data_IF_106491688484
#
_entry.id   IF_106491688484
#
_cell.length_a   1.000
_cell.length_b   1.000
_cell.length_c   1.000
_cell.angle_alpha   90.00
_cell.angle_beta   90.00
_cell.angle_gamma   90.00
#
_symmetry.space_group_name_H-M   'P 1'
#
loop_
_entity.id
_entity.type
_entity.pdbx_description
1 polymer ?
#
# COMPACT_ATOMS: atom_id res chain seq x y z
N UNK A 1 5.87 10.67 -19.37
CA UNK A 1 6.67 10.98 -20.03
C UNK A 1 7.27 11.87 -21.26
N UNK A 2 6.31 12.23 -21.99
CA UNK A 2 6.59 13.42 -22.87
C UNK A 2 6.91 14.67 -21.84
N UNK A 3 5.70 14.89 -20.93
CA UNK A 3 6.33 15.84 -20.01
C UNK A 3 6.81 16.23 -19.31
N UNK A 4 7.72 14.87 -19.02
CA UNK A 4 9.02 14.65 -18.08
C UNK A 4 10.13 15.12 -18.71
N UNK A 5 10.03 14.48 -20.02
CA UNK A 5 11.09 14.92 -20.97
C UNK A 5 11.19 16.35 -21.11
N UNK A 6 10.17 16.94 -21.71
CA UNK A 6 9.89 18.70 -21.55
C UNK A 6 10.90 19.11 -20.67
N UNK A 7 10.32 18.90 -19.28
CA UNK A 7 10.30 19.60 -17.84
C UNK A 7 12.09 19.62 -17.95
N UNK A 8 12.75 18.33 -17.88
CA UNK A 8 14.06 18.18 -17.71
C UNK A 8 15.08 18.78 -18.84
N UNK A 9 14.07 18.75 -20.04
CA UNK A 9 15.32 19.93 -21.00
C UNK A 9 14.90 21.13 -20.90
N UNK A 10 14.04 21.64 -20.00
CA UNK A 10 13.90 23.36 -19.83
C UNK A 10 14.93 23.02 -18.37
N UNK A 11 14.87 22.59 -17.79
CA UNK A 11 15.71 22.61 -16.49
C UNK A 11 17.30 22.39 -16.75
N UNK A 12 17.52 21.95 -17.87
CA UNK A 12 19.09 21.68 -18.41
C UNK A 12 19.26 23.48 -18.69
N UNK A 13 18.65 23.31 -19.75
CA UNK A 13 18.46 24.92 -20.42
C UNK A 13 19.11 25.93 -18.95
N UNK A 14 17.76 26.05 -17.80
CA UNK A 14 17.81 27.59 -16.96
C UNK A 14 19.69 26.95 -16.51
N UNK A 15 20.08 25.54 -15.55
CA UNK A 15 20.88 25.56 -15.08
C UNK A 15 21.97 25.72 -15.97
N UNK A 16 22.50 25.97 -17.35
CA UNK A 16 23.34 26.20 -17.86
C UNK A 16 23.75 24.93 -18.10
N UNK A 17 23.71 23.81 -18.10
CA UNK A 17 24.39 22.17 -18.08
C UNK A 17 23.93 21.74 -19.83
N UNK A 18 25.11 21.57 -20.05
CA UNK A 18 25.06 20.71 -21.79
C UNK A 18 24.94 19.65 -21.31
N UNK A 19 24.14 18.99 -20.82
CA UNK A 19 23.90 17.32 -20.89
C UNK A 19 22.62 16.75 -21.96
N UNK A 20 22.91 15.71 -22.66
CA UNK A 20 21.49 15.06 -23.41
C UNK A 20 20.53 14.38 -22.30
N UNK A 21 19.36 15.37 -22.33
CA UNK A 21 18.47 14.42 -22.00
C UNK A 21 17.97 13.36 -23.20
N UNK A 22 17.52 12.08 -22.06
CA UNK A 22 17.14 10.82 -22.90
C UNK A 22 15.79 11.06 -23.22
N UNK A 23 15.32 10.81 -24.60
CA UNK A 23 14.03 11.22 -24.91
C UNK A 23 12.79 10.03 -24.52
N UNK A 24 11.59 10.42 -24.25
CA UNK A 24 10.58 9.27 -23.90
C UNK A 24 10.55 7.84 -24.11
N UNK A 25 10.67 7.53 -24.99
CA UNK A 25 11.17 6.02 -25.61
C UNK A 25 12.09 5.56 -25.39
N UNK A 26 13.55 5.84 -24.89
CA UNK A 26 15.08 5.47 -24.18
C UNK A 26 14.12 5.44 -22.50
N UNK A 27 13.71 6.41 -21.60
CA UNK A 27 12.78 6.45 -20.66
C UNK A 27 11.83 5.41 -20.36
N UNK A 28 11.06 5.03 -21.72
CA UNK A 28 10.26 3.87 -20.82
C UNK A 28 10.69 2.87 -21.46
N UNK A 29 11.73 2.17 -22.36
CA UNK A 29 12.10 1.18 -22.25
C UNK A 29 13.32 1.38 -21.04
N UNK A 30 14.25 2.07 -20.66
CA UNK A 30 14.66 2.17 -18.87
C UNK A 30 14.22 1.99 -17.94
N UNK A 31 12.98 2.11 -17.97
CA UNK A 31 11.56 1.90 -16.92
C UNK A 31 11.51 0.48 -16.43
N UNK A 32 11.68 -0.70 -17.59
CA UNK A 32 11.22 -1.73 -17.67
C UNK A 32 12.42 -2.78 -16.87
N UNK A 33 13.47 -2.12 -16.62
CA UNK A 33 15.05 -2.99 -15.71
C UNK A 33 15.27 -1.95 -15.45
N UNK A 34 15.35 -0.67 -14.96
CA UNK A 34 16.01 0.07 -13.97
C UNK A 34 16.12 -0.37 -12.66
N UNK A 35 17.20 -1.12 -11.83
CA UNK A 35 17.12 -1.34 -10.64
C UNK A 35 16.56 -0.45 -9.81
N UNK A 36 15.41 -0.48 -9.05
CA UNK A 36 14.83 0.35 -8.62
C UNK A 36 15.01 -0.09 -6.51
N UNK A 37 16.09 0.60 -6.52
CA UNK A 37 16.69 0.30 -5.02
C UNK A 37 15.46 0.83 -3.70
N UNK A 38 14.98 -0.36 -3.13
CA UNK A 38 14.03 0.27 -1.89
C UNK A 38 15.44 0.45 -0.99
N UNK A 39 15.08 2.43 -0.78
CA UNK A 39 15.53 2.68 0.26
C UNK A 39 14.85 3.07 1.14
N UNK A 40 14.91 2.64 2.13
CA UNK A 40 14.00 3.29 3.80
C UNK A 40 14.83 4.17 4.50
N UNK A 41 13.91 4.88 4.63
CA UNK A 41 14.18 5.78 6.34
C UNK A 41 15.05 4.82 7.03
N UNK A 42 15.94 5.39 7.99
CA UNK A 42 16.27 5.17 9.23
C UNK A 42 15.19 5.34 10.29
N UNK A 43 14.81 4.30 11.15
CA UNK A 43 13.30 4.67 12.14
C UNK A 43 14.19 4.72 12.75
N UNK A 44 13.22 5.13 13.95
CA UNK A 44 14.16 5.67 15.74
C UNK A 44 13.71 4.59 16.06
N UNK A 45 12.53 3.68 16.10
CA UNK A 45 12.35 2.88 17.09
C UNK A 45 10.69 2.01 16.30
N UNK A 46 9.93 1.22 16.76
CA UNK A 46 8.67 0.55 16.85
C UNK A 46 7.81 1.35 15.67
N UNK A 47 7.55 0.62 14.73
CA UNK A 47 6.25 1.67 13.68
C UNK A 47 4.97 0.95 13.89
N UNK A 48 3.83 1.67 13.84
CA UNK A 48 2.51 1.17 13.26
C UNK A 48 2.74 0.47 11.73
N UNK A 49 1.90 -0.35 11.27
CA UNK A 49 1.60 -0.63 9.71
C UNK A 49 0.66 -0.73 9.74
N UNK A 50 -0.34 -0.22 8.54
CA UNK A 50 -1.22 0.12 8.42
C UNK A 50 -1.67 -0.67 6.89
N UNK A 51 -2.65 -1.79 6.67
CA UNK A 51 -2.68 -2.28 5.47
C UNK A 51 -3.05 -2.22 4.71
N UNK A 52 -3.62 -1.98 3.15
CA UNK A 52 -5.09 -1.90 2.27
C UNK A 52 -4.63 -2.40 1.39
N UNK A 53 -5.31 -2.44 0.07
CA UNK A 53 -5.28 -2.76 -1.35
C UNK A 53 -5.66 -1.93 -2.03
N UNK A 54 -5.58 -1.72 -3.54
CA UNK A 54 -5.96 -0.76 -4.32
C UNK A 54 -5.93 -1.56 -5.82
N UNK A 55 -7.34 -1.69 -6.22
CA UNK A 55 -7.29 -1.33 -8.19
C UNK A 55 -6.39 -0.93 -8.91
N UNK A 56 -5.11 -0.65 -9.74
CA UNK A 56 -4.75 -0.29 -10.41
C UNK A 56 -5.59 -0.96 -12.21
N UNK A 57 -5.80 -0.26 -13.28
CA UNK A 57 -6.10 -0.23 -14.35
C UNK A 57 -4.81 -0.67 -15.16
N UNK A 58 -4.96 -1.61 -16.14
CA UNK A 58 -3.78 -1.45 -17.15
C UNK A 58 -5.06 -2.03 -18.44
N UNK A 59 -4.55 -1.43 -19.51
CA UNK A 59 -4.91 -2.17 -20.67
C UNK A 59 -4.20 -3.24 -21.48
N UNK A 60 -5.11 -4.43 -21.18
CA UNK A 60 -4.64 -5.26 -22.62
C UNK A 60 -4.22 -5.59 -23.45
N UNK A 61 -4.10 -6.33 -24.45
CA UNK A 61 -3.38 -6.62 -25.83
C UNK A 61 -4.28 -5.02 -26.38
N UNK A 62 -3.88 -4.39 -26.62
CA UNK A 62 -3.64 -3.75 -27.86
C UNK A 62 -4.66 -2.77 -28.03
N UNK A 63 -4.36 -1.45 -28.15
CA UNK A 63 -5.67 -0.44 -29.29
C UNK A 63 -6.16 -1.35 -30.20
N UNK A 64 -5.59 -1.47 -30.89
CA UNK A 64 -5.32 -2.29 -32.39
C UNK A 64 -6.75 -3.44 -32.58
N UNK A 65 -6.63 -4.41 -31.01
CA UNK A 65 -7.60 -5.46 -31.31
C UNK A 65 -8.93 -4.65 -30.42
N UNK A 66 -8.76 -3.40 -29.83
CA UNK A 66 -10.02 -2.52 -29.91
C UNK A 66 -10.77 -1.64 -30.79
N UNK A 67 -9.81 -2.00 -32.05
CA UNK A 67 -10.51 -1.13 -32.80
C UNK A 67 -11.01 -2.17 -34.26
N UNK A 68 -10.42 -3.55 -33.87
CA UNK A 68 -10.90 -5.00 -34.82
C UNK A 68 -12.17 -5.46 -33.80
N UNK A 69 -11.95 -5.70 -32.71
CA UNK A 69 -13.01 -6.66 -31.73
C UNK A 69 -14.29 -6.21 -31.12
N UNK A 70 -13.67 -5.02 -30.63
CA UNK A 70 -14.84 -4.58 -29.45
C UNK A 70 -14.13 -4.44 -28.26
N UNK A 71 -14.74 -3.68 -27.26
CA UNK A 71 -14.39 -3.39 -25.99
C UNK A 71 -13.93 -4.61 -25.35
N UNK A 72 -12.47 -4.44 -25.19
CA UNK A 72 -11.83 -5.69 -24.32
C UNK A 72 -12.14 -5.32 -22.79
N UNK A 73 -12.27 -6.42 -22.09
CA UNK A 73 -13.01 -6.30 -20.56
C UNK A 73 -11.26 -5.71 -20.05
N UNK A 74 -11.54 -4.13 -19.13
CA UNK A 74 -10.74 -4.10 -18.58
C UNK A 74 -9.90 -4.63 -17.12
N UNK A 75 -8.71 -5.00 -17.68
CA UNK A 75 -8.16 -5.59 -16.91
C UNK A 75 -7.57 -5.35 -15.52
N UNK A 76 -7.78 -5.45 -14.75
CA UNK A 76 -7.10 -4.60 -13.57
C UNK A 76 -5.91 -5.70 -12.69
N UNK A 77 -5.14 -4.57 -11.90
CA UNK A 77 -3.80 -5.43 -11.09
C UNK A 77 -4.24 -4.71 -9.83
N UNK A 78 -4.03 -5.41 -8.75
CA UNK A 78 -4.05 -5.52 -7.00
C UNK A 78 -2.61 -4.96 -6.49
N UNK A 79 -2.41 -3.36 -5.97
CA UNK A 79 -2.01 -3.07 -5.01
C UNK A 79 -1.91 -3.22 -3.64
N UNK A 80 -1.12 -4.22 -3.18
CA UNK A 80 -1.08 -4.48 -1.95
C UNK A 80 0.22 -3.22 -1.32
N UNK A 81 -0.35 -2.54 -0.15
CA UNK A 81 0.90 -1.71 0.39
C UNK A 81 0.35 -2.04 2.19
N UNK A 82 2.23 -2.14 2.60
CA UNK A 82 2.12 -1.26 4.07
C UNK A 82 2.74 -0.30 4.18
N UNK A 83 2.13 0.77 5.23
CA UNK A 83 2.15 2.37 5.49
C UNK A 83 2.68 2.30 6.79
N UNK A 84 3.88 3.21 7.24
CA UNK A 84 3.56 3.70 8.56
C UNK A 84 2.72 5.13 8.61
N UNK A 85 1.54 5.04 9.47
CA UNK A 85 0.66 5.90 9.67
C UNK A 85 1.27 7.44 10.15
N UNK A 86 2.63 7.49 10.99
CA UNK A 86 3.20 8.16 11.51
C UNK A 86 4.16 9.04 10.58
N UNK A 87 4.70 8.76 9.49
CA UNK A 87 5.19 9.08 8.02
C UNK A 87 4.42 9.41 6.95
N UNK A 88 3.84 8.34 6.71
CA UNK A 88 2.97 8.07 5.74
C UNK A 88 3.91 7.70 4.46
N UNK A 89 5.47 6.86 4.96
CA UNK A 89 6.09 6.20 4.33
C UNK A 89 5.48 4.97 3.57
N UNK A 90 5.17 4.52 2.51
CA UNK A 90 4.80 3.12 2.07
C UNK A 90 5.94 2.13 2.19
N UNK A 91 6.15 1.49 3.21
CA UNK A 91 7.05 0.55 3.43
C UNK A 91 7.35 -1.03 3.24
N UNK A 92 6.40 -1.66 2.77
CA UNK A 92 6.37 -2.78 1.89
C UNK A 92 5.08 -2.70 1.20
N UNK A 93 5.19 -3.59 -0.30
CA UNK A 93 3.93 -3.55 -1.05
C UNK A 93 4.11 -4.54 -2.16
N UNK A 94 3.73 -5.00 -2.69
CA UNK A 94 3.23 -6.23 -3.98
C UNK A 94 1.98 -5.91 -4.82
N UNK A 95 2.54 -6.24 -6.31
CA UNK A 95 1.95 -6.07 -7.02
C UNK A 95 0.84 -7.44 -7.77
N UNK A 96 -0.15 -7.37 -7.96
CA UNK A 96 -0.53 -8.90 -7.60
C UNK A 96 -1.32 -8.80 -9.44
N UNK A 97 -2.18 -10.33 -9.39
CA UNK A 97 -3.07 -10.74 -10.25
C UNK A 97 -4.63 -10.01 -9.34
N UNK A 98 -5.74 -9.65 -9.91
CA UNK A 98 -6.98 -8.98 -9.41
C UNK A 98 -7.56 -10.74 -8.66
N UNK A 99 -7.30 -11.42 -8.85
CA UNK A 99 -7.54 -13.18 -8.40
C UNK A 99 -6.92 -12.90 -6.76
N UNK A 100 -6.38 -12.71 -6.54
CA UNK A 100 -5.30 -12.63 -5.26
C UNK A 100 -6.34 -12.37 -4.22
N UNK A 101 -6.33 -13.03 -3.20
CA UNK A 101 -7.21 -12.38 -2.05
C UNK A 101 -6.18 -11.84 -0.83
N UNK A 102 -6.85 -10.41 -0.58
CA UNK A 102 -6.37 -9.58 0.13
C UNK A 102 -5.39 -10.24 1.71
N UNK A 103 -6.22 -10.84 2.36
CA UNK A 103 -5.29 -11.42 3.19
C UNK A 103 -4.31 -12.38 3.65
N UNK A 104 -4.22 -13.15 1.80
CA UNK A 104 -2.79 -13.72 1.35
C UNK A 104 -1.86 -13.15 1.46
N UNK A 105 -1.99 -11.79 1.50
CA UNK A 105 -0.75 -11.19 1.30
C UNK A 105 -0.17 -10.27 2.70
N UNK A 106 -1.04 -10.31 3.38
CA UNK A 106 -0.41 -9.97 5.20
C UNK A 106 0.93 -10.28 5.27
N UNK A 107 1.05 -12.02 5.30
CA UNK A 107 2.14 -12.23 6.25
C UNK A 107 3.59 -11.65 5.05
N UNK A 108 3.20 -11.53 3.40
CA UNK A 108 4.29 -11.38 3.02
C UNK A 108 4.54 -10.03 3.12
N UNK A 109 3.55 -9.22 2.87
CA UNK A 109 3.66 -7.36 3.31
C UNK A 109 4.38 -6.99 4.96
N UNK A 110 4.06 -7.93 5.98
CA UNK A 110 4.27 -7.54 7.45
C UNK A 110 5.76 -8.07 7.24
N UNK A 111 6.36 -9.10 6.80
CA UNK A 111 7.53 -9.81 6.45
C UNK A 111 8.35 -9.07 6.02
N UNK A 112 8.00 -8.03 4.40
CA UNK A 112 9.22 -7.31 4.15
C UNK A 112 8.58 -5.44 4.42
N UNK A 113 7.44 -5.24 5.46
CA UNK A 113 7.94 -3.88 5.99
C UNK A 113 9.51 -3.58 6.60
N UNK A 114 10.12 -5.29 7.44
CA UNK A 114 11.26 -5.07 8.46
C UNK A 114 11.04 -4.38 9.56
N UNK A 115 12.15 -4.63 10.26
CA UNK A 115 12.15 -3.68 11.55
C UNK A 115 11.29 -4.16 12.28
N UNK A 116 11.37 -3.24 13.62
CA UNK A 116 10.18 -3.85 14.97
C UNK A 116 9.51 -2.84 14.43
N UNK A 117 7.81 -3.62 14.29
CA UNK A 117 6.68 -3.05 14.53
C UNK A 117 5.42 -3.37 15.67
N UNK A 118 4.86 -2.58 15.88
CA UNK A 118 4.79 -2.17 17.19
C UNK A 118 3.02 -2.75 16.65
N UNK A 119 2.15 -2.53 15.90
CA UNK A 119 1.43 -3.27 15.48
C UNK A 119 0.92 -3.12 13.60
N UNK A 120 0.21 -4.02 13.22
CA UNK A 120 -0.49 -4.35 12.55
C UNK A 120 -1.94 -3.94 12.19
N UNK A 121 -2.46 -2.92 11.58
CA UNK A 121 -4.06 -2.31 11.23
C UNK A 121 -4.53 -2.69 10.13
N UNK A 122 -5.51 -3.16 9.63
CA UNK A 122 -6.03 -3.61 8.56
C UNK A 122 -7.36 -3.58 8.69
N UNK A 123 -8.82 -2.89 7.43
CA UNK A 123 -10.07 -3.43 7.90
C UNK A 123 -10.25 -4.86 7.81
N UNK A 124 -12.09 -4.48 8.34
CA UNK A 124 -12.61 -6.18 8.54
C UNK A 124 -12.53 -7.04 7.24
N UNK A 125 -11.87 -7.00 6.15
CA UNK A 125 -12.17 -7.47 5.21
C UNK A 125 -10.41 -8.92 5.54
N UNK A 126 -9.60 -8.17 5.85
CA UNK A 126 -8.53 -8.98 6.62
C UNK A 126 -9.02 -9.74 8.09
N UNK A 127 -9.88 -9.81 8.17
CA UNK A 127 -10.42 -10.39 9.38
C UNK A 127 -10.35 -12.00 9.11
N UNK A 128 -9.95 -12.89 10.00
CA UNK A 128 -9.46 -14.06 9.88
C UNK A 128 -8.24 -15.15 10.67
N UNK A 129 -8.88 -15.74 11.10
CA UNK A 129 -7.51 -16.40 11.77
C UNK A 129 -6.36 -16.91 10.53
N UNK A 130 -6.63 -17.49 9.36
CA UNK A 130 -5.36 -17.54 8.43
C UNK A 130 -4.55 -16.16 8.59
N UNK A 131 -5.17 -14.83 8.83
CA UNK A 131 -4.05 -13.87 8.83
C UNK A 131 -3.42 -13.47 10.07
N UNK A 132 -4.11 -13.77 11.28
CA UNK A 132 -3.26 -13.68 12.60
C UNK A 132 -1.89 -14.70 12.61
N UNK A 133 -2.52 -16.06 12.16
CA UNK A 133 -1.63 -16.69 11.54
C UNK A 133 0.06 -16.01 10.94
N UNK A 134 -0.51 -15.79 9.65
CA UNK A 134 0.79 -15.22 8.88
C UNK A 134 1.15 -14.50 9.35
N UNK A 135 0.65 -13.36 9.76
CA UNK A 135 1.60 -12.36 10.64
C UNK A 135 2.10 -12.82 11.94
N UNK A 136 1.76 -13.99 12.89
CA UNK A 136 2.80 -14.46 13.82
C UNK A 136 3.67 -15.14 12.76
N UNK A 137 3.39 -16.09 12.15
CA UNK A 137 4.32 -16.99 11.69
C UNK A 137 5.82 -15.69 11.30
N UNK A 138 5.53 -14.77 10.65
CA UNK A 138 6.71 -13.83 9.98
C UNK A 138 7.00 -12.76 11.45
N UNK A 139 6.64 -12.76 12.68
CA UNK A 139 6.91 -11.30 13.64
C UNK A 139 6.97 -12.66 15.43
N UNK A 140 7.98 -13.36 15.15
CA UNK A 140 8.11 -14.79 16.58
C UNK A 140 8.28 -13.74 17.56
N UNK A 141 7.30 -14.66 18.74
CA UNK A 141 7.00 -14.00 19.64
C UNK A 141 8.04 -13.22 20.78
N UNK A 142 9.13 -12.96 20.45
CA UNK A 142 9.49 -11.69 21.75
C UNK A 142 9.18 -10.59 21.55
N UNK A 143 8.60 -9.92 20.53
CA UNK A 143 7.71 -8.88 20.76
C UNK A 143 6.89 -8.84 19.14
N UNK A 144 5.60 -9.54 19.58
CA UNK A 144 5.14 -9.96 18.54
C UNK A 144 4.06 -8.28 18.31
N UNK A 145 3.71 -8.09 17.18
CA UNK A 145 3.03 -6.72 17.10
C UNK A 145 1.43 -7.24 17.40
N UNK A 146 0.52 -6.17 18.07
CA UNK A 146 -0.32 -5.63 18.23
C UNK A 146 -1.58 -6.37 16.98
N UNK A 147 -2.44 -7.05 16.30
CA UNK A 147 -3.25 -7.32 15.66
C UNK A 147 -4.53 -6.70 15.68
N UNK A 148 -4.57 -5.53 14.95
CA UNK A 148 -6.19 -4.66 15.19
C UNK A 148 -6.70 -4.43 13.46
N UNK A 149 -7.24 -5.91 13.84
CA UNK A 149 -8.31 -5.69 12.99
C UNK A 149 -9.91 -5.96 13.11
N UNK A 150 -10.92 -5.44 12.93
CA UNK A 150 -12.16 -5.47 13.17
C UNK A 150 -12.81 -6.82 13.00
N UNK A 151 -13.49 -7.67 14.09
CA UNK A 151 -14.08 -8.86 13.61
C UNK A 151 -15.14 -8.24 12.72
N UNK A 152 -15.69 -9.48 11.77
CA UNK A 152 -16.93 -9.58 11.24
C UNK A 152 -18.00 -9.48 11.95
N UNK A 153 -19.21 -9.04 12.03
CA UNK A 153 -20.16 -8.76 12.74
C UNK A 153 -20.88 -10.29 13.28
N UNK A 154 -20.89 -11.46 12.32
CA UNK A 154 -21.28 -12.68 12.69
C UNK A 154 -20.33 -13.38 13.68
N UNK A 155 -18.95 -12.68 14.21
CA UNK A 155 -18.17 -13.44 15.12
C UNK A 155 -18.38 -12.25 16.35
N UNK A 156 -19.06 -11.72 16.63
CA UNK A 156 -18.89 -10.55 17.41
C UNK A 156 -19.96 -11.39 18.74
N UNK A 157 -19.86 -12.36 19.90
CA UNK A 157 -20.82 -12.83 20.92
C UNK A 157 -21.77 -12.04 21.59
N UNK A 158 -22.62 -12.92 22.04
CA UNK A 158 -23.43 -11.82 23.02
C UNK A 158 -23.27 -11.44 24.39
N UNK A 159 -23.18 -10.20 24.98
CA UNK A 159 -22.76 -9.94 26.02
C UNK A 159 -22.78 -10.80 26.95
N UNK A 160 -21.95 -11.01 27.53
CA UNK A 160 -21.38 -11.85 28.57
C UNK A 160 -21.65 -13.58 28.18
N UNK A 161 -21.34 -13.86 27.17
CA UNK A 161 -20.59 -15.10 27.11
C UNK A 161 -18.87 -14.89 26.54
N UNK A 162 -18.99 -16.42 26.97
CA UNK A 162 -17.48 -16.49 26.80
C UNK A 162 -16.64 -16.99 25.93
N UNK A 163 -16.06 -16.24 25.56
CA UNK A 163 -14.60 -16.48 24.17
C UNK A 163 -13.45 -17.20 24.20
N UNK A 164 -13.03 -17.88 23.28
CA UNK A 164 -12.05 -18.88 23.16
C UNK A 164 -10.64 -18.22 23.81
N UNK A 165 -10.61 -17.06 24.17
CA UNK A 165 -9.15 -16.37 24.25
C UNK A 165 -8.18 -16.37 23.32
N UNK A 166 -8.42 -16.34 22.07
CA UNK A 166 -7.52 -15.81 21.07
C UNK A 166 -7.41 -14.21 21.19
N UNK A 167 -6.66 -13.37 20.36
CA UNK A 167 -6.49 -12.25 20.36
C UNK A 167 -7.82 -11.46 19.40
N UNK A 168 -8.24 -12.25 18.50
CA UNK A 168 -9.39 -12.24 17.68
C UNK A 168 -10.43 -11.99 18.37
N UNK A 169 -11.14 -12.92 19.12
CA UNK A 169 -11.95 -13.50 20.33
C UNK A 169 -11.32 -12.42 21.29
N UNK A 170 -10.94 -12.37 21.96
CA UNK A 170 -10.64 -10.93 22.49
C UNK A 170 -11.09 -9.64 21.95
N UNK A 171 -10.95 -9.32 20.57
CA UNK A 171 -11.44 -7.92 20.08
C UNK A 171 -13.20 -8.08 19.72
N UNK A 172 -13.53 -9.30 19.71
CA UNK A 172 -15.28 -9.41 19.55
C UNK A 172 -15.78 -9.37 20.65
N UNK A 173 -15.44 -10.24 21.52
CA UNK A 173 -15.85 -9.79 23.69
C UNK A 173 -15.77 -8.26 24.21
N UNK A 174 -14.75 -7.82 23.26
CA UNK A 174 -14.65 -6.37 24.09
C UNK A 174 -15.69 -5.38 23.38
N UNK A 175 -15.41 -5.66 21.59
CA UNK A 175 -17.04 -4.85 20.63
C UNK A 175 -18.30 -5.28 21.66
N UNK A 176 -18.62 -6.39 21.67
CA UNK A 176 -20.06 -6.85 22.51
C UNK A 176 -19.64 -5.99 23.87
N UNK A 177 -18.92 -6.03 24.68
CA UNK A 177 -18.87 -5.00 25.78
C UNK A 177 -19.31 -3.68 26.06
N UNK A 178 -18.49 -3.13 24.65
CA UNK A 178 -18.19 -1.74 24.88
C UNK A 178 -18.81 -0.80 23.54
N UNK A 179 -19.05 -1.75 22.84
CA UNK A 179 -19.02 -1.23 21.26
C UNK A 179 -17.82 -0.94 20.50
N UNK A 180 -18.52 -1.08 19.17
CA UNK A 180 -17.57 -0.80 18.03
C UNK A 180 -16.59 0.44 17.68
N UNK A 181 -17.48 1.52 18.52
CA UNK A 181 -16.69 2.79 18.18
C UNK A 181 -15.34 2.88 19.82
N UNK A 182 -15.69 2.38 20.68
CA UNK A 182 -15.29 2.93 21.95
C UNK A 182 -13.97 1.77 21.64
N UNK A 183 -14.20 0.50 21.26
CA UNK A 183 -12.85 -0.13 20.68
C UNK A 183 -11.85 0.39 19.65
N UNK A 184 -12.47 1.04 18.22
CA UNK A 184 -11.72 1.43 17.65
C UNK A 184 -10.81 2.87 18.38
N UNK A 185 -11.30 3.63 19.15
CA UNK A 185 -10.59 4.49 19.47
C UNK A 185 -9.71 4.16 20.96
N UNK A 186 -9.51 2.85 21.35
CA UNK A 186 -8.97 2.43 22.52
C UNK A 186 -7.76 1.76 21.60
N UNK A 187 -8.06 1.03 20.43
CA UNK A 187 -7.00 0.35 19.81
C UNK A 187 -6.24 1.40 18.54
N UNK A 188 -6.58 2.49 18.27
CA UNK A 188 -6.35 3.15 17.75
C UNK A 188 -6.39 3.12 16.11
N UNK A 189 -8.08 2.47 16.19
CA UNK A 189 -8.20 2.59 15.05
C UNK A 189 -8.25 3.12 13.88
N UNK A 190 -8.10 4.32 14.03
CA UNK A 190 -8.66 5.90 13.54
C UNK A 190 -7.10 5.93 12.03
N UNK A 191 -6.14 5.27 12.77
CA UNK A 191 -4.81 5.02 11.92
C UNK A 191 -4.81 4.62 10.59
N UNK A 192 -5.84 3.39 10.21
CA UNK A 192 -6.26 3.06 9.40
C UNK A 192 -6.73 3.31 8.44
N UNK A 193 -7.17 4.61 7.98
CA UNK A 193 -7.57 5.98 7.51
C UNK A 193 -6.35 6.44 6.45
N UNK A 194 -5.16 5.98 6.92
CA UNK A 194 -4.20 6.55 6.53
C UNK A 194 -3.09 6.26 5.36
N UNK A 195 -3.56 5.02 5.59
CA UNK A 195 -3.60 4.44 4.13
C UNK A 195 -4.06 4.63 2.59
N UNK A 196 -5.29 5.17 2.55
CA UNK A 196 -5.76 5.46 1.66
C UNK A 196 -5.13 7.08 1.36
N UNK A 197 -4.50 7.91 1.97
CA UNK A 197 -3.56 8.98 1.63
C UNK A 197 -2.58 8.97 1.15
N UNK A 198 -2.46 7.17 1.42
CA UNK A 198 -0.87 6.61 0.41
C UNK A 198 -1.30 6.32 -0.79
N UNK A 199 -2.63 5.51 -1.28
CA UNK A 199 -3.48 5.01 -2.17
C UNK A 199 -3.63 6.33 -2.98
N UNK A 200 -3.62 7.51 -2.53
CA UNK A 200 -4.63 8.47 -3.03
C UNK A 200 -2.51 9.46 -3.42
N UNK A 201 -2.19 9.13 -3.16
CA UNK A 201 -0.86 9.58 -3.67
C UNK A 201 -0.45 9.43 -5.00
N UNK A 202 -0.12 7.62 -4.97
CA UNK A 202 -0.08 7.08 -6.32
C UNK A 202 -1.11 7.31 -7.52
N UNK A 203 -2.14 7.04 -7.09
CA UNK A 203 -2.97 7.21 -8.25
C UNK A 203 -2.61 8.94 -8.55
N UNK A 204 -2.29 9.63 -7.83
CA UNK A 204 -1.63 10.88 -8.63
C UNK A 204 -1.04 11.12 -9.22
N UNK A 205 0.19 10.15 -9.16
CA UNK A 205 1.45 10.21 -10.20
C UNK A 205 1.04 9.23 -11.34
N UNK A 206 0.41 8.01 -11.21
CA UNK A 206 -0.82 7.31 -12.48
C UNK A 206 -1.64 7.42 -12.94
N UNK A 207 -2.29 7.99 -12.48
CA UNK A 207 -3.59 8.23 -12.91
C UNK A 207 -4.85 6.73 -12.55
N UNK A 208 -4.78 6.56 -11.40
CA UNK A 208 -5.06 4.91 -11.25
C UNK A 208 -5.00 3.40 -12.09
N UNK A 209 -3.57 4.10 -13.23
CA UNK A 209 -3.45 3.46 -14.27
C UNK A 209 -2.11 2.53 -14.34
N UNK A 210 -1.60 1.49 -14.93
CA UNK A 210 -0.41 0.80 -15.40
C UNK A 210 -0.34 1.26 -17.20
N UNK A 211 0.95 1.91 -17.12
CA UNK A 211 1.39 2.13 -18.92
C UNK A 211 2.38 0.80 -19.19
N UNK A 212 2.23 -0.02 -18.81
CA UNK A 212 3.30 -0.85 -18.88
C UNK A 212 2.33 -2.08 -19.30
N UNK A 213 3.28 -3.39 -20.17
CA UNK A 213 2.39 -4.05 -20.91
C UNK A 213 2.69 -5.46 -19.99
N UNK A 214 3.65 -5.97 -19.60
CA UNK A 214 4.10 -6.83 -19.03
C UNK A 214 4.06 -7.05 -17.90
N UNK A 215 3.73 -8.43 -16.82
CA UNK A 215 3.75 -8.09 -15.15
C UNK A 215 5.05 -7.24 -14.72
N UNK A 216 6.01 -7.90 -14.74
CA UNK A 216 7.82 -7.36 -14.10
C UNK A 216 7.85 -5.93 -14.83
N UNK A 217 7.23 -5.44 -15.77
CA UNK A 217 7.20 -3.87 -16.32
C UNK A 217 6.07 -3.34 -15.21
N UNK A 218 5.16 -3.56 -14.78
CA UNK A 218 3.71 -3.12 -14.22
C UNK A 218 4.31 -3.43 -12.89
N UNK A 219 5.35 -4.00 -12.24
CA UNK A 219 6.15 -4.47 -10.99
C UNK A 219 7.01 -3.36 -10.45
N UNK A 220 7.82 -3.03 -11.47
CA UNK A 220 9.14 -1.75 -11.99
C UNK A 220 8.38 0.06 -11.87
N UNK A 221 7.42 -0.64 -12.87
CA UNK A 221 6.82 0.49 -12.66
C UNK A 221 6.11 1.23 -11.57
N UNK A 222 5.21 0.37 -10.64
CA UNK A 222 4.97 0.42 -9.00
C UNK A 222 5.60 0.81 -8.36
N UNK A 223 6.62 0.64 -8.43
CA UNK A 223 8.09 0.58 -7.49
C UNK A 223 8.80 1.91 -7.91
N UNK A 224 8.90 2.47 -9.08
CA UNK A 224 9.15 3.97 -9.42
C UNK A 224 8.47 4.92 -8.78
N UNK A 225 7.09 4.31 -8.94
CA UNK A 225 6.06 5.65 -8.37
C UNK A 225 5.93 5.90 -6.83
N UNK A 226 6.44 4.11 -6.36
CA UNK A 226 6.39 4.61 -4.43
C UNK A 226 7.43 5.37 -4.54
N UNK A 227 8.59 5.17 -4.85
CA UNK A 227 9.77 5.55 -4.79
C UNK A 227 9.94 7.13 -5.30
N UNK A 228 9.10 7.80 -5.78
CA UNK A 228 8.60 9.44 -5.89
C UNK A 228 7.39 9.33 -4.77
N UNK A 229 6.94 8.30 -4.45
CA UNK A 229 5.77 8.94 -3.36
C UNK A 229 6.50 9.34 -2.37
N UNK A 230 7.03 8.23 -2.09
CA UNK A 230 8.20 8.52 -0.90
C UNK A 230 8.73 9.53 -0.83
N UNK A 231 9.91 9.63 -1.57
CA UNK A 231 11.00 10.87 -1.79
C UNK A 231 9.79 12.75 -1.60
N UNK A 232 8.59 12.31 -2.06
CA UNK A 232 7.83 13.79 -2.24
C UNK A 232 7.28 14.22 -0.44
N UNK A 233 7.29 12.92 0.01
CA UNK A 233 7.23 13.34 1.56
C UNK A 233 8.31 13.42 2.28
N UNK A 234 9.34 13.22 2.09
CA UNK A 234 10.53 13.86 2.53
C UNK A 234 10.68 15.75 2.57
N UNK A 235 10.99 15.60 1.33
CA UNK A 235 11.53 17.15 0.85
C UNK A 235 10.34 17.98 0.69
N UNK A 236 8.86 17.65 0.97
CA UNK A 236 7.83 18.36 1.03
C UNK A 236 6.56 17.70 1.75
N UNK A 237 6.91 17.07 2.80
CA UNK A 237 5.58 16.91 3.38
C UNK A 237 4.20 17.98 3.50
N UNK A 238 3.24 18.02 3.18
CA UNK A 238 2.54 19.18 3.64
C UNK A 238 2.00 18.71 4.82
N UNK A 239 1.81 19.84 5.66
CA UNK A 239 1.33 20.24 6.95
C UNK A 239 -0.21 20.21 6.69
N UNK A 240 -1.34 19.21 7.28
CA UNK A 240 -1.93 19.83 7.30
C UNK A 240 -2.29 20.25 9.21
N UNK A 241 -3.90 21.36 8.64
CA UNK A 241 -4.12 21.56 10.60
C UNK A 241 -5.56 21.45 10.07
N UNK A 242 -6.20 21.16 11.06
CA UNK A 242 -7.19 21.21 11.39
C UNK A 242 -8.16 22.97 11.68
N UNK A 243 -8.49 23.21 10.66
CA UNK A 243 -9.06 24.19 11.23
C UNK A 243 -10.87 24.06 11.90
N UNK A 244 -10.18 24.91 13.52
CA UNK A 244 -11.89 24.75 13.89
C UNK A 244 -12.66 25.99 13.67
#
# INVERSE_FOLDING_TARGET
>A
LRQTEGFVRSLMVLMKVDLIVPDHTTLARRRRTVCVHEYRWPRKGPVDIVIDSTGLKFFGAGEWARKKHGETRRSWRKLHLSVDPDSNEIIAHELTNDDTSDPAMVGHLVANAGGNIRAVIADGAYDGEPVYQAIRAVRPARSPPRIIIPPSKPSIPAKGEAHGGSERERHAAEISRRGRIEWQRRHGYGKRSLVETAISRIKKINGGCLTSRTFGSQQNEVAIHIKIANRNMQVARPMTERVR
#
